data_IF_404438806540
#
_entry.id   IF_404438806540
#
_cell.length_a   1.000
_cell.length_b   1.000
_cell.length_c   1.000
_cell.angle_alpha   90.00
_cell.angle_beta   90.00
_cell.angle_gamma   90.00
#
_symmetry.space_group_name_H-M   'P 1'
#
loop_
_entity.id
_entity.type
_entity.pdbx_description
1 polymer ?
#
# COMPACT_ATOMS: atom_id res chain seq x y z
N UNK A 1 9.11 -20.02 -55.08
CA UNK A 1 8.22 -18.87 -54.13
C UNK A 1 6.81 -19.68 -55.22
N UNK A 2 6.01 -19.75 -54.84
CA UNK A 2 4.72 -19.66 -55.55
C UNK A 2 3.84 -18.84 -55.12
N UNK A 3 3.09 -18.44 -56.06
CA UNK A 3 1.50 -17.59 -55.50
C UNK A 3 0.59 -18.79 -54.80
N UNK A 4 -0.57 -18.59 -54.41
CA UNK A 4 -1.35 -19.83 -54.70
C UNK A 4 -3.16 -19.16 -54.28
N UNK A 5 -3.89 -19.19 -54.69
CA UNK A 5 -4.98 -18.58 -54.67
C UNK A 5 -6.36 -19.37 -53.93
N UNK A 6 -6.72 -18.84 -52.69
CA UNK A 6 -7.62 -19.60 -51.77
C UNK A 6 -9.21 -18.38 -51.90
N UNK A 7 -9.94 -19.27 -52.08
CA UNK A 7 -11.51 -19.02 -52.45
C UNK A 7 -12.10 -19.21 -50.60
N UNK A 8 -12.57 -18.26 -50.26
CA UNK A 8 -13.10 -18.27 -48.78
C UNK A 8 -14.96 -18.57 -48.87
N UNK A 9 -15.27 -20.04 -48.89
CA UNK A 9 -16.58 -21.24 -49.30
C UNK A 9 -17.42 -19.92 -48.38
N UNK A 10 -17.40 -19.23 -47.35
CA UNK A 10 -18.38 -18.48 -46.74
C UNK A 10 -18.89 -17.26 -47.69
N UNK A 11 -17.76 -15.99 -48.17
CA UNK A 11 -18.13 -15.03 -48.28
C UNK A 11 -17.85 -14.97 -49.79
N UNK A 12 -17.68 -16.29 -50.42
CA UNK A 12 -16.74 -15.87 -51.67
C UNK A 12 -15.80 -15.77 -52.96
N UNK A 13 -14.88 -15.08 -51.78
CA UNK A 13 -13.92 -14.31 -52.28
C UNK A 13 -12.54 -14.75 -51.85
N UNK A 14 -12.40 -14.86 -53.26
CA UNK A 14 -10.41 -15.79 -53.61
C UNK A 14 -9.56 -14.47 -53.05
N UNK A 15 -8.77 -15.17 -52.21
CA UNK A 15 -7.62 -14.36 -52.02
C UNK A 15 -6.48 -15.14 -52.57
N UNK A 16 -5.12 -14.01 -52.87
CA UNK A 16 -3.97 -14.47 -53.42
C UNK A 16 -2.66 -14.70 -52.05
N UNK A 17 -2.15 -15.61 -52.07
CA UNK A 17 -1.15 -15.67 -50.39
C UNK A 17 0.57 -15.79 -51.38
N UNK A 18 1.62 -15.53 -50.65
CA UNK A 18 2.58 -16.18 -51.53
C UNK A 18 3.06 -17.18 -50.48
N UNK A 19 3.34 -18.17 -50.93
CA UNK A 19 3.49 -19.19 -50.62
C UNK A 19 4.91 -19.71 -50.44
N UNK A 20 5.57 -19.90 -49.12
CA UNK A 20 7.06 -20.34 -48.63
C UNK A 20 7.12 -21.87 -47.96
N UNK A 21 7.58 -22.54 -48.83
CA UNK A 21 8.23 -23.75 -47.98
C UNK A 21 9.12 -23.90 -47.13
N UNK A 22 9.16 -24.48 -46.17
CA UNK A 22 9.88 -24.59 -44.93
C UNK A 22 9.55 -25.83 -44.22
N UNK A 23 11.19 -26.69 -43.94
CA UNK A 23 11.34 -27.87 -43.17
C UNK A 23 10.96 -27.58 -41.45
N UNK A 24 10.08 -27.96 -41.29
CA UNK A 24 9.85 -27.95 -39.76
C UNK A 24 10.62 -29.06 -39.05
N UNK A 25 11.78 -28.42 -38.27
CA UNK A 25 12.68 -29.38 -37.56
C UNK A 25 12.51 -29.96 -36.16
N UNK A 26 11.29 -29.82 -35.71
CA UNK A 26 10.35 -30.58 -34.47
C UNK A 26 9.50 -31.69 -34.83
N UNK A 27 8.52 -31.26 -35.59
CA UNK A 27 7.57 -31.36 -36.15
C UNK A 27 8.08 -32.64 -37.46
N UNK A 28 9.21 -32.42 -37.71
CA UNK A 28 9.83 -33.81 -38.95
C UNK A 28 9.24 -33.36 -40.27
N UNK A 29 8.13 -32.54 -40.40
CA UNK A 29 7.42 -32.47 -41.72
C UNK A 29 7.80 -30.95 -42.42
N UNK A 30 7.59 -31.28 -43.72
CA UNK A 30 7.48 -29.82 -44.36
C UNK A 30 5.88 -29.32 -44.14
N UNK A 31 6.22 -28.00 -44.36
CA UNK A 31 5.07 -26.79 -43.57
C UNK A 31 5.17 -25.66 -44.56
N UNK A 32 4.38 -24.76 -44.68
CA UNK A 32 4.65 -23.53 -45.43
C UNK A 32 3.92 -22.21 -44.97
N UNK A 33 4.45 -21.38 -44.86
CA UNK A 33 4.07 -19.98 -44.61
C UNK A 33 3.91 -19.07 -45.53
N UNK A 34 2.20 -18.74 -45.32
CA UNK A 34 1.36 -18.08 -46.49
C UNK A 34 1.26 -16.60 -46.12
N UNK A 35 1.94 -15.78 -46.88
CA UNK A 35 1.39 -14.47 -46.44
C UNK A 35 0.47 -13.47 -47.56
N UNK A 36 -0.61 -12.94 -46.92
CA UNK A 36 -1.47 -12.71 -47.27
C UNK A 36 -0.87 -11.16 -49.12
N UNK A 37 -1.08 -11.70 -49.92
CA UNK A 37 -0.81 -10.26 -51.11
C UNK A 37 -1.84 -9.71 -51.34
N UNK A 38 -3.33 -9.98 -50.95
CA UNK A 38 -4.06 -9.09 -51.76
C UNK A 38 -5.34 -10.01 -52.11
N UNK A 39 -6.53 -9.45 -52.47
CA UNK A 39 -8.20 -9.85 -52.67
C UNK A 39 -7.67 -9.90 -54.22
N UNK A 40 -8.52 -11.36 -55.25
CA UNK A 40 -8.75 -11.20 -56.32
C UNK A 40 -9.64 -10.67 -56.94
N UNK A 41 -9.59 -9.56 -57.99
CA UNK A 41 -10.99 -9.07 -58.76
C UNK A 41 -11.20 -10.13 -59.34
N UNK A 42 -12.64 -10.63 -59.52
CA UNK A 42 -13.37 -11.94 -60.49
C UNK A 42 -13.69 -11.29 -61.20
N UNK A 43 -13.36 -10.15 -61.86
CA UNK A 43 -13.97 -9.64 -63.62
C UNK A 43 -12.49 -9.44 -64.20
N UNK A 44 -11.54 -8.94 -63.44
CA UNK A 44 -10.21 -8.76 -63.93
C UNK A 44 -8.96 -9.77 -63.33
N UNK A 45 -8.99 -10.72 -62.81
CA UNK A 45 -8.25 -11.07 -62.29
C UNK A 45 -7.33 -10.74 -61.98
N UNK A 46 -6.99 -9.84 -61.70
CA UNK A 46 -5.93 -8.96 -60.67
C UNK A 46 -5.88 -9.07 -59.33
N UNK A 47 -4.63 -8.52 -58.93
CA UNK A 47 -4.59 -8.79 -57.26
C UNK A 47 -4.49 -7.18 -56.63
N UNK A 48 -5.43 -7.30 -55.92
CA UNK A 48 -5.93 -6.05 -55.82
C UNK A 48 -4.99 -5.94 -54.00
N UNK A 49 -4.13 -5.20 -53.37
CA UNK A 49 -3.33 -5.42 -52.42
C UNK A 49 -4.39 -4.87 -51.00
N UNK A 50 -4.50 -5.85 -50.26
CA UNK A 50 -5.44 -4.99 -49.38
C UNK A 50 -4.65 -4.42 -48.04
N UNK A 51 -5.07 -2.86 -47.85
CA UNK A 51 -4.61 -2.37 -47.02
C UNK A 51 -3.37 -2.85 -45.26
N UNK A 52 -2.32 -2.59 -45.41
CA UNK A 52 -1.55 -3.02 -44.43
C UNK A 52 -2.56 -2.56 -43.31
N UNK A 53 -3.09 -3.92 -42.48
CA UNK A 53 -3.10 -3.13 -40.96
C UNK A 53 -2.03 -2.56 -40.23
N UNK A 54 -2.16 -1.17 -39.91
CA UNK A 54 -1.21 -0.44 -39.33
C UNK A 54 -1.70 -0.57 -37.79
N UNK A 55 -1.67 -1.60 -37.11
CA UNK A 55 -1.41 -1.34 -35.82
C UNK A 55 -1.47 0.00 -35.17
N UNK A 56 -2.02 1.34 -34.79
CA UNK A 56 -1.30 2.18 -34.60
C UNK A 56 -0.59 2.03 -33.44
N UNK A 57 1.01 2.37 -33.41
CA UNK A 57 2.09 2.59 -32.25
C UNK A 57 1.03 3.20 -31.41
N UNK A 58 1.63 2.32 -30.08
CA UNK A 58 1.15 2.82 -28.79
C UNK A 58 1.54 4.55 -28.51
N UNK A 59 0.64 5.69 -28.34
CA UNK A 59 1.53 7.02 -28.14
C UNK A 59 2.64 6.71 -27.45
N UNK A 60 3.99 6.82 -27.77
CA UNK A 60 4.82 7.29 -26.94
C UNK A 60 5.00 8.70 -26.18
N UNK A 61 5.09 8.73 -24.63
CA UNK A 61 4.91 9.55 -23.82
C UNK A 61 3.60 10.34 -23.80
N UNK A 62 2.85 9.79 -22.92
CA UNK A 62 1.54 10.12 -21.82
C UNK A 62 2.72 10.56 -20.78
N UNK A 63 3.08 11.60 -20.01
CA UNK A 63 3.46 11.89 -19.00
C UNK A 63 2.75 11.16 -17.86
N UNK A 64 3.39 9.84 -17.11
CA UNK A 64 2.58 9.27 -16.30
C UNK A 64 2.17 9.77 -15.17
N UNK A 65 0.91 10.63 -15.21
CA UNK A 65 0.39 10.83 -13.88
C UNK A 65 -0.02 9.96 -12.88
N UNK A 66 1.06 9.91 -11.83
CA UNK A 66 0.89 8.54 -10.55
C UNK A 66 -0.01 8.24 -10.33
N UNK A 67 -0.28 7.12 -10.56
CA UNK A 67 -1.48 5.92 -10.67
C UNK A 67 -1.84 6.62 -9.31
N UNK A 68 -2.95 6.36 -8.61
CA UNK A 68 -3.19 6.28 -7.00
C UNK A 68 -2.32 5.13 -6.61
N UNK A 69 -1.97 5.83 -5.53
CA UNK A 69 -0.94 5.29 -4.84
C UNK A 69 -1.74 4.21 -4.27
N UNK A 70 -1.02 3.05 -4.53
CA UNK A 70 -1.55 1.45 -4.30
C UNK A 70 -1.19 1.51 -2.80
N UNK A 71 -2.71 1.54 -1.87
CA UNK A 71 -3.39 1.36 -0.51
C UNK A 71 -2.65 -0.62 0.00
N UNK A 72 -1.56 -0.04 0.39
CA UNK A 72 0.11 -0.97 0.82
C UNK A 72 -0.60 -1.62 2.19
N UNK A 73 -1.48 -1.26 3.15
CA UNK A 73 -1.98 -1.42 4.15
C UNK A 73 -3.20 -1.04 4.49
N UNK A 74 -4.19 -1.85 5.19
CA UNK A 74 -5.11 -1.51 5.53
C UNK A 74 -5.05 -2.08 7.39
N UNK A 75 -5.89 -1.26 8.14
CA UNK A 75 -5.33 -1.77 9.45
C UNK A 75 -6.45 -1.48 10.50
N UNK A 76 -7.07 -1.90 11.42
CA UNK A 76 -8.13 -1.96 12.47
C UNK A 76 -7.60 -1.45 13.48
N UNK A 77 -8.03 -0.01 13.70
CA UNK A 77 -7.20 0.31 15.37
C UNK A 77 -8.61 1.12 16.49
N UNK A 78 -8.67 1.00 17.54
CA UNK A 78 -9.22 1.47 18.24
C UNK A 78 -9.62 2.42 18.87
N UNK A 79 -9.90 3.36 18.31
CA UNK A 79 -9.63 5.20 18.84
C UNK A 79 -10.21 5.55 19.90
N UNK A 80 -11.77 5.08 20.51
CA UNK A 80 -12.19 5.63 21.57
C UNK A 80 -11.93 5.67 22.83
N UNK A 81 -11.13 4.88 23.21
CA UNK A 81 -10.20 4.99 24.33
C UNK A 81 -9.22 5.64 24.33
N UNK A 82 -8.53 5.59 23.97
CA UNK A 82 -7.03 6.72 23.66
C UNK A 82 -7.41 7.85 23.14
N UNK A 83 -8.64 7.93 22.40
CA UNK A 83 -9.14 9.29 22.18
C UNK A 83 -9.46 10.27 23.29
N UNK A 84 -10.48 9.41 24.65
CA UNK A 84 -11.08 9.95 25.51
C UNK A 84 -9.73 10.07 26.24
N UNK A 85 -8.76 9.34 26.51
CA UNK A 85 -7.59 9.32 27.44
C UNK A 85 -7.08 10.98 27.12
N UNK A 86 -6.96 10.66 25.97
CA UNK A 86 -6.04 12.12 25.23
C UNK A 86 -6.79 13.26 25.35
N UNK A 87 -7.98 13.21 25.58
CA UNK A 87 -9.17 14.67 26.03
C UNK A 87 -8.64 14.65 27.47
N UNK A 88 -8.84 13.77 27.96
CA UNK A 88 -8.73 13.70 29.65
C UNK A 88 -7.06 14.50 30.36
N UNK A 89 -6.52 13.39 29.06
CA UNK A 89 -5.06 14.68 29.66
C UNK A 89 -4.41 15.76 29.05
N UNK A 90 -5.16 16.19 28.50
CA UNK A 90 -5.31 17.89 27.79
C UNK A 90 -5.36 18.65 28.98
N UNK A 91 -7.17 17.80 29.59
CA UNK A 91 -7.69 18.85 30.33
C UNK A 91 -7.69 18.79 31.51
N UNK A 92 -6.91 18.21 32.03
CA UNK A 92 -5.96 18.01 33.22
C UNK A 92 -4.76 18.48 33.09
N UNK A 93 -4.24 18.76 32.03
CA UNK A 93 -2.49 19.71 32.03
C UNK A 93 -1.66 18.13 31.77
N UNK A 94 -2.00 17.20 32.37
CA UNK A 94 -1.19 15.74 32.90
C UNK A 94 -0.23 15.87 31.57
N UNK A 95 -0.58 15.78 30.29
CA UNK A 95 0.20 15.68 28.95
C UNK A 95 0.87 16.88 28.75
N UNK A 96 0.48 18.17 29.03
CA UNK A 96 1.62 19.35 28.96
C UNK A 96 2.92 19.08 29.96
N UNK A 97 2.31 18.95 31.14
CA UNK A 97 3.14 18.89 32.22
C UNK A 97 4.56 17.71 32.09
N UNK A 98 3.71 16.49 31.70
CA UNK A 98 4.82 15.17 31.12
C UNK A 98 5.64 15.54 29.98
N UNK A 99 5.21 16.15 29.04
CA UNK A 99 5.72 16.94 27.81
C UNK A 99 6.94 18.44 28.37
N UNK A 100 6.87 18.69 29.32
CA UNK A 100 7.83 20.13 29.87
C UNK A 100 9.03 18.52 30.61
N UNK A 101 8.28 17.91 31.90
CA UNK A 101 9.16 17.36 32.36
C UNK A 101 10.49 16.17 31.16
N UNK A 102 9.62 14.88 30.72
CA UNK A 102 10.01 14.00 30.24
C UNK A 102 10.40 14.29 28.73
N UNK A 103 10.49 14.98 27.89
CA UNK A 103 10.39 15.81 26.25
C UNK A 103 10.62 14.45 25.63
N UNK A 104 11.34 13.67 25.66
CA UNK A 104 12.10 12.34 25.01
C UNK A 104 10.77 11.52 25.02
N UNK A 105 10.39 11.97 26.39
CA UNK A 105 9.42 10.23 26.66
C UNK A 105 8.28 10.56 27.45
N UNK A 106 7.63 11.26 27.36
CA UNK A 106 6.10 11.72 27.52
C UNK A 106 5.19 10.82 26.88
N UNK A 107 5.65 10.86 25.36
CA UNK A 107 4.82 9.46 24.52
C UNK A 107 4.12 8.02 24.88
N UNK A 108 5.67 7.69 25.52
CA UNK A 108 6.16 6.34 25.73
C UNK A 108 4.95 6.22 27.41
N UNK A 109 5.52 7.13 28.07
CA UNK A 109 5.10 7.36 29.31
C UNK A 109 3.07 7.21 29.12
N UNK A 110 2.92 7.85 28.92
CA UNK A 110 1.18 8.08 28.23
C UNK A 110 0.82 6.92 27.92
N UNK A 111 1.56 6.51 26.88
CA UNK A 111 1.30 5.46 26.34
C UNK A 111 0.98 4.09 26.83
N UNK A 112 1.95 3.99 27.99
CA UNK A 112 2.21 2.79 28.91
C UNK A 112 0.97 2.80 29.96
N UNK A 113 0.71 4.58 30.17
CA UNK A 113 -0.31 4.76 31.12
C UNK A 113 -2.05 4.47 30.21
N UNK A 114 -2.17 4.54 29.15
CA UNK A 114 -3.18 4.10 28.53
C UNK A 114 -3.62 2.79 28.88
N UNK A 115 -2.39 1.95 28.31
CA UNK A 115 -2.27 0.64 28.56
C UNK A 115 -2.89 0.01 29.99
N UNK A 116 -2.49 0.26 30.89
CA UNK A 116 -2.33 0.23 32.48
C UNK A 116 -3.63 0.28 33.04
N UNK A 117 -4.64 1.42 32.17
CA UNK A 117 -5.54 1.90 32.47
C UNK A 117 -6.56 1.22 31.70
N UNK A 118 -6.52 0.64 30.44
CA UNK A 118 -7.14 -0.25 29.86
C UNK A 118 -6.71 -1.38 29.81
N UNK A 119 -5.80 -2.48 30.11
CA UNK A 119 -5.74 -3.57 30.42
C UNK A 119 -5.41 -3.68 31.86
N UNK A 120 -6.10 -3.85 33.11
CA UNK A 120 -5.84 -3.90 34.50
C UNK A 120 -5.61 -4.92 34.45
N UNK A 121 -5.11 -5.49 35.81
CA UNK A 121 -3.81 -6.54 36.38
C UNK A 121 -3.29 -7.63 35.00
N UNK A 122 -3.08 -6.88 33.75
CA UNK A 122 -2.17 -7.10 32.90
C UNK A 122 -1.00 -7.22 32.92
N UNK A 123 0.64 -7.77 32.76
CA UNK A 123 1.78 -7.70 32.67
C UNK A 123 2.02 -6.99 31.53
N UNK A 124 2.93 -5.89 31.51
CA UNK A 124 3.59 -4.88 30.51
C UNK A 124 4.02 -5.37 29.73
N UNK A 125 4.44 -6.63 29.44
CA UNK A 125 4.48 -7.48 28.59
C UNK A 125 3.96 -7.60 27.15
N UNK A 126 2.68 -7.43 27.62
CA UNK A 126 1.49 -7.49 26.47
C UNK A 126 1.06 -6.48 25.49
N UNK A 127 1.78 -5.41 26.11
CA UNK A 127 2.25 -3.85 25.62
C UNK A 127 2.02 -4.24 23.40
N UNK A 128 3.00 -5.34 23.42
CA UNK A 128 3.33 -5.24 22.60
C UNK A 128 1.93 -5.81 21.01
N UNK A 129 1.16 -6.85 22.22
CA UNK A 129 -0.18 -7.26 20.96
C UNK A 129 -1.05 -5.93 21.63
N UNK A 130 -1.61 -5.51 22.23
CA UNK A 130 -2.50 -5.01 22.83
C UNK A 130 -2.13 -3.31 22.10
N UNK A 131 -0.97 -2.66 21.92
CA UNK A 131 -0.83 -1.40 20.83
C UNK A 131 -1.07 -1.58 19.21
N UNK A 132 -1.28 -3.19 18.97
CA UNK A 132 -1.55 -3.71 17.33
C UNK A 132 -3.00 -2.99 16.85
N UNK A 133 -3.51 -2.91 18.36
CA UNK A 133 -5.34 -2.77 18.29
C UNK A 133 -5.84 -1.70 18.53
N UNK A 134 -4.86 -0.54 19.33
CA UNK A 134 -5.21 0.31 19.83
C UNK A 134 -4.49 1.81 19.22
N UNK A 135 -5.10 2.42 19.52
CA UNK A 135 -4.34 3.90 19.16
C UNK A 135 -3.93 4.41 20.49
N UNK A 136 -2.60 4.93 20.28
CA UNK A 136 -1.38 5.49 21.66
C UNK A 136 -0.74 6.41 21.13
N UNK A 137 -0.14 7.53 22.16
CA UNK A 137 0.64 9.02 21.54
C UNK A 137 1.87 7.90 21.31
N UNK A 138 2.18 7.30 21.37
CA UNK A 138 3.41 6.91 20.76
C UNK A 138 3.72 6.43 19.90
N UNK A 139 2.45 5.82 19.02
CA UNK A 139 2.63 4.65 17.70
C UNK A 139 3.54 3.92 17.41
N UNK A 140 4.00 3.34 18.19
CA UNK A 140 5.27 2.11 18.29
C UNK A 140 5.21 1.40 19.52
N UNK A 141 6.12 0.12 19.36
CA UNK A 141 6.11 -0.99 20.53
C UNK A 141 7.03 -0.58 21.44
N UNK A 142 6.50 -1.03 22.70
CA UNK A 142 7.09 -0.72 23.64
C UNK A 142 7.47 -1.96 24.39
N UNK A 143 8.57 -2.86 23.78
CA UNK A 143 8.67 -4.17 24.23
C UNK A 143 8.98 -4.11 25.66
N UNK A 144 9.02 -5.60 26.36
CA UNK A 144 9.51 -5.23 27.95
C UNK A 144 10.96 -4.90 28.55
N UNK A 145 11.77 -4.74 27.68
CA UNK A 145 13.50 -4.17 27.83
C UNK A 145 13.11 -2.81 27.41
N UNK A 146 12.54 -2.23 26.40
CA UNK A 146 12.17 -0.62 26.52
C UNK A 146 11.59 -0.27 27.50
N UNK A 147 10.47 -0.90 27.55
CA UNK A 147 9.56 -0.15 28.99
C UNK A 147 10.58 -0.03 30.52
N UNK A 148 11.61 -1.15 30.55
CA UNK A 148 12.39 -1.38 31.55
C UNK A 148 13.38 -0.21 31.53
N UNK A 149 14.37 0.41 30.22
CA UNK A 149 14.75 1.17 29.99
C UNK A 149 14.17 2.63 30.60
N UNK A 150 12.79 2.58 30.39
CA UNK A 150 12.10 4.05 30.38
C UNK A 150 11.90 3.85 31.78
N UNK A 151 11.45 3.31 32.72
CA UNK A 151 11.42 3.67 33.58
C UNK A 151 12.40 3.81 35.00
N UNK A 152 13.64 3.07 34.04
CA UNK A 152 14.80 3.68 34.90
C UNK A 152 15.76 5.06 34.54
N UNK A 153 15.06 5.46 33.23
CA UNK A 153 14.98 6.72 32.63
C UNK A 153 14.12 8.06 33.61
N UNK A 154 12.92 7.31 34.39
CA UNK A 154 12.24 8.05 35.01
C UNK A 154 12.76 8.16 36.29
N UNK A 155 13.56 9.49 36.64
CA UNK A 155 14.47 9.77 37.93
C UNK A 155 13.32 10.51 38.85
N UNK A 156 13.76 10.57 40.13
CA UNK A 156 13.19 10.84 41.39
C UNK A 156 12.76 12.29 41.26
N UNK A 157 13.67 13.08 40.54
CA UNK A 157 13.45 14.84 40.34
C UNK A 157 12.61 15.17 39.67
N UNK A 158 12.32 13.93 38.37
CA UNK A 158 11.39 14.28 37.16
C UNK A 158 9.91 13.81 37.66
N UNK A 159 10.09 12.86 38.83
CA UNK A 159 8.76 12.56 39.52
C UNK A 159 8.04 13.59 40.47
N UNK A 160 9.13 14.23 40.75
CA UNK A 160 8.46 14.97 41.94
C UNK A 160 8.33 16.26 41.27
N UNK A 161 9.00 17.12 40.09
CA UNK A 161 8.57 17.94 39.41
C UNK A 161 7.36 17.76 38.71
N UNK A 162 6.65 16.62 38.63
CA UNK A 162 5.83 16.43 38.05
C UNK A 162 3.97 16.31 38.90
N UNK A 163 4.35 15.88 40.20
CA UNK A 163 3.17 16.39 41.34
C UNK A 163 3.73 17.35 41.82
N UNK A 164 4.51 18.36 41.70
CA UNK A 164 4.61 19.93 42.60
C UNK A 164 3.91 20.80 41.10
N UNK A 165 3.62 20.24 39.88
CA UNK A 165 3.22 21.23 38.30
C UNK A 165 1.65 20.40 38.51
N UNK A 166 0.85 19.28 38.84
CA UNK A 166 -0.34 18.75 39.27
C UNK A 166 -0.69 19.46 40.39
N UNK A 167 0.05 19.18 41.62
CA UNK A 167 -0.33 19.80 42.67
C UNK A 167 -0.62 21.39 42.55
N UNK A 168 0.40 22.35 42.25
CA UNK A 168 -0.37 23.49 42.13
C UNK A 168 -1.35 23.94 40.92
N UNK A 169 -1.71 23.10 40.10
CA UNK A 169 -2.62 23.33 39.08
C UNK A 169 -4.48 22.70 39.67
N UNK A 170 -4.26 22.03 40.53
CA UNK A 170 -5.38 21.68 41.61
C UNK A 170 -5.63 22.62 42.42
N UNK A 171 -5.03 23.00 43.41
CA UNK A 171 -4.71 23.85 44.21
C UNK A 171 -6.11 24.87 43.85
N UNK A 172 -5.67 25.44 42.64
CA UNK A 172 -6.53 26.99 42.45
C UNK A 172 -8.27 26.40 42.38
N UNK A 173 -8.73 25.28 42.84
CA UNK A 173 -10.24 24.55 42.25
C UNK A 173 -10.56 24.02 43.25
N UNK A 174 -9.92 24.48 44.85
CA UNK A 174 -10.48 23.54 45.81
C UNK A 174 -11.07 24.64 46.74
N UNK A 175 -11.24 25.53 46.51
CA UNK A 175 -11.89 26.84 47.19
C UNK A 175 -13.36 27.33 46.14
#
# INVERSE_FOLDING_TARGET
MAVIFQTNKKTGITYAYQNEPYWDKEKQQSRAKRTLIGKVDPVTGEIIPTRSYKKKPAPASSEVKPGPIPMTQVRRIFYGAGYLLDQIGKQTGVYADLKAIFPEHYKQILSIAYYLILEENNALSRFSHWQKLHHHPYCQDIPSQRSSDLFQAIDEEGRMAFFQKQGNRRMEKEY
#
